data_IF_706828008894
#
_entry.id   IF_706828008894
#
_cell.length_a   1.000
_cell.length_b   1.000
_cell.length_c   1.000
_cell.angle_alpha   90.00
_cell.angle_beta   90.00
_cell.angle_gamma   90.00
#
_symmetry.space_group_name_H-M   'P 1'
#
loop_
_entity.id
_entity.type
_entity.pdbx_description
1 polymer ?
#
# COMPACT_ATOMS: atom_id res chain seq x y z
N UNK A 1 24.36 39.08 -11.55
CA UNK A 1 23.24 38.79 -11.63
C UNK A 1 22.99 36.84 -11.18
N UNK A 2 22.45 36.67 -9.93
CA UNK A 2 22.31 35.58 -9.56
C UNK A 2 21.20 34.79 -8.68
N UNK A 3 19.92 36.17 -8.36
CA UNK A 3 19.17 36.26 -6.87
C UNK A 3 17.92 35.66 -7.70
N UNK A 4 17.65 35.12 -9.16
CA UNK A 4 16.55 35.30 -9.65
C UNK A 4 16.42 33.85 -9.74
N UNK A 5 17.18 32.78 -9.94
CA UNK A 5 17.08 30.87 -10.44
C UNK A 5 16.68 30.45 -8.92
N UNK A 6 16.86 31.18 -7.92
CA UNK A 6 16.60 30.68 -6.57
C UNK A 6 14.76 30.70 -6.10
N UNK A 7 13.98 31.95 -6.68
CA UNK A 7 13.09 32.20 -6.67
C UNK A 7 12.04 31.14 -7.67
N UNK A 8 12.43 30.90 -8.80
CA UNK A 8 11.62 30.00 -9.67
C UNK A 8 11.57 28.35 -8.73
N UNK A 9 12.45 27.81 -8.65
CA UNK A 9 12.31 26.41 -7.83
C UNK A 9 11.83 26.11 -6.35
N UNK A 10 11.61 27.40 -5.52
CA UNK A 10 11.03 27.86 -4.73
C UNK A 10 9.14 27.67 -4.93
N UNK A 11 9.13 28.02 -5.50
CA UNK A 11 7.33 28.33 -6.52
C UNK A 11 6.82 27.25 -6.97
N UNK A 12 7.93 26.06 -7.40
CA UNK A 12 7.80 25.22 -8.11
C UNK A 12 7.24 24.24 -6.90
N UNK A 13 7.58 23.98 -5.80
CA UNK A 13 7.53 22.87 -4.82
C UNK A 13 6.68 23.36 -4.33
N UNK A 14 5.88 24.37 -4.28
CA UNK A 14 4.28 24.86 -3.56
C UNK A 14 3.07 24.42 -4.54
N UNK A 15 3.76 24.04 -5.59
CA UNK A 15 2.31 24.20 -6.51
C UNK A 15 2.17 22.65 -7.01
N UNK A 16 3.52 21.56 -7.06
CA UNK A 16 3.02 20.50 -7.06
C UNK A 16 2.55 20.09 -5.79
N UNK A 17 1.48 19.62 -5.32
CA UNK A 17 1.08 19.28 -4.24
C UNK A 17 2.12 17.78 -4.03
N UNK A 18 2.49 17.62 -3.00
CA UNK A 18 3.25 16.43 -2.88
C UNK A 18 1.66 15.59 -2.82
N UNK A 19 1.93 15.33 -4.41
CA UNK A 19 1.24 13.54 -5.23
C UNK A 19 2.15 12.61 -4.15
N UNK A 20 2.04 11.69 -2.90
CA UNK A 20 1.69 11.04 -2.27
C UNK A 20 2.03 10.46 -3.95
N UNK A 21 3.33 10.26 -4.53
CA UNK A 21 3.26 9.63 -5.49
C UNK A 21 2.46 7.98 -5.44
N UNK A 22 1.38 7.70 -5.95
CA UNK A 22 0.90 7.07 -5.78
C UNK A 22 1.57 5.49 -5.74
N UNK A 23 1.39 4.84 -4.57
CA UNK A 23 3.34 4.36 -4.68
C UNK A 23 3.21 3.20 -5.31
N UNK A 24 3.75 2.90 -5.98
CA UNK A 24 3.73 2.14 -7.48
C UNK A 24 3.80 0.25 -6.85
N UNK A 25 3.75 0.68 -5.50
CA UNK A 25 3.11 -1.01 -4.98
C UNK A 25 2.03 -1.45 -5.70
N UNK A 26 2.09 -3.05 -6.26
CA UNK A 26 1.73 -3.71 -7.05
C UNK A 26 -0.14 -4.08 -6.20
N UNK A 27 -1.16 -3.60 -6.82
CA UNK A 27 -2.45 -3.98 -5.82
C UNK A 27 -2.26 -5.53 -5.98
N UNK A 28 -1.13 -6.35 -5.37
CA UNK A 28 -1.30 -7.56 -4.90
C UNK A 28 -1.84 -7.92 -4.37
N UNK A 29 -2.92 -8.47 -4.61
CA UNK A 29 -3.51 -9.09 -3.07
C UNK A 29 -3.39 -10.63 -3.28
N UNK A 30 -2.97 -11.01 -2.44
CA UNK A 30 -2.43 -12.57 -2.41
C UNK A 30 -3.77 -13.20 -1.33
N UNK A 31 -4.29 -14.31 -1.57
CA UNK A 31 -4.89 -15.05 -0.45
C UNK A 31 -4.25 -16.29 -0.12
N UNK A 32 -3.98 -16.06 1.23
CA UNK A 32 -3.25 -16.92 2.41
C UNK A 32 -4.27 -18.05 2.58
N UNK A 33 -3.52 -19.45 2.72
CA UNK A 33 -4.62 -20.47 3.30
C UNK A 33 -3.64 -21.10 4.53
N UNK A 34 -4.17 -21.74 5.12
CA UNK A 34 -3.61 -22.36 6.27
C UNK A 34 -4.35 -23.33 6.92
N UNK A 35 -4.11 -24.50 7.26
CA UNK A 35 -4.18 -25.67 7.96
C UNK A 35 -3.75 -26.04 9.34
N UNK A 36 -4.53 -25.42 10.20
CA UNK A 36 -4.11 -25.38 11.67
C UNK A 36 -5.47 -26.55 12.65
N UNK A 37 -4.95 -27.42 13.72
CA UNK A 37 -5.66 -28.26 14.56
C UNK A 37 -6.98 -28.46 13.65
N UNK A 38 -7.19 -29.10 12.38
CA UNK A 38 -8.02 -29.89 12.16
C UNK A 38 -8.95 -28.89 11.17
N UNK A 39 -8.77 -27.68 11.16
CA UNK A 39 -9.48 -26.42 10.19
C UNK A 39 -8.93 -25.96 9.24
N UNK A 40 -8.99 -25.63 8.22
CA UNK A 40 -8.81 -24.28 7.57
C UNK A 40 -9.64 -23.23 7.82
N UNK A 41 -7.98 -22.77 7.18
CA UNK A 41 -8.14 -20.80 7.51
C UNK A 41 -7.74 -20.30 6.32
N UNK A 42 -8.36 -19.27 5.69
CA UNK A 42 -7.96 -18.43 4.66
C UNK A 42 -8.03 -17.24 4.76
N UNK A 43 -7.38 -15.98 4.63
CA UNK A 43 -7.00 -14.92 4.75
C UNK A 43 -6.64 -14.13 3.50
N UNK A 44 -7.24 -12.89 2.99
CA UNK A 44 -6.75 -12.04 1.93
C UNK A 44 -5.93 -10.85 2.45
N UNK A 45 -4.73 -10.89 2.10
CA UNK A 45 -3.90 -9.54 2.37
C UNK A 45 -3.27 -9.09 1.23
N UNK A 46 -3.37 -7.21 1.03
CA UNK A 46 -3.25 -6.87 0.23
C UNK A 46 -2.54 -5.24 0.24
N UNK A 47 -1.76 -4.87 -0.91
CA UNK A 47 -1.10 -3.48 -0.80
C UNK A 47 -2.09 -2.45 -0.54
N UNK A 48 -2.35 -1.96 0.56
CA UNK A 48 -3.16 -0.30 0.66
C UNK A 48 -2.40 0.51 -0.66
N UNK A 49 -3.48 1.76 -0.76
CA UNK A 49 -3.20 2.70 -1.87
C UNK A 49 -1.62 3.64 -1.23
N UNK A 50 -1.71 3.38 -0.01
CA UNK A 50 -0.04 3.79 0.88
C UNK A 50 0.33 3.10 1.34
N UNK A 51 0.67 2.05 0.38
CA UNK A 51 1.70 0.92 0.34
C UNK A 51 2.23 0.14 1.73
N UNK A 52 1.41 0.20 2.55
CA UNK A 52 0.59 -0.63 3.61
C UNK A 52 0.82 -1.73 3.35
N UNK A 53 0.96 -2.98 3.48
CA UNK A 53 0.22 -4.23 3.55
C UNK A 53 -0.38 -4.82 4.76
N UNK A 54 -1.41 -5.00 3.95
CA UNK A 54 -2.70 -5.12 5.09
C UNK A 54 -3.58 -6.71 5.14
N UNK A 55 -3.28 -7.19 6.02
CA UNK A 55 -4.89 -8.76 6.23
C UNK A 55 -5.58 -8.22 6.54
N UNK A 56 -6.31 -8.88 5.99
CA UNK A 56 -8.06 -9.16 6.33
C UNK A 56 -8.30 -10.38 7.44
N UNK A 57 -8.87 -10.18 8.57
CA UNK A 57 -9.01 -11.71 9.28
C UNK A 57 -9.46 -13.24 8.86
N UNK A 58 -8.66 -13.92 9.62
CA UNK A 58 -8.71 -15.19 9.31
C UNK A 58 -10.02 -15.57 9.11
N UNK A 59 -10.57 -16.25 8.01
CA UNK A 59 -11.92 -16.91 8.07
C UNK A 59 -11.78 -18.62 8.00
N UNK A 60 -12.34 -19.18 8.48
CA UNK A 60 -12.68 -20.53 8.49
C UNK A 60 -13.78 -20.81 7.71
N UNK A 61 -13.88 -21.81 7.38
CA UNK A 61 -14.57 -22.01 5.79
C UNK A 61 -15.23 -23.66 6.23
N UNK A 62 -14.33 -24.55 7.12
CA UNK A 62 -14.86 -25.47 7.11
C UNK A 62 -13.83 -26.93 8.01
N UNK A 63 -13.64 -27.81 8.60
CA UNK A 63 -13.01 -28.91 8.74
C UNK A 63 -11.75 -29.33 7.84
N UNK A 64 -10.74 -29.27 7.61
CA UNK A 64 -9.75 -29.77 6.75
C UNK A 64 -8.92 -30.77 7.27
#
# INVERSE_FOLDING_TARGET
MRLFEKFGDKMLSKFVPERNASAGCPPDCIQERQMSGGYCRYRSCCYRSNCSYGCSAWSSWGSC
#
